data_IF_009052746255
#
_entry.id   IF_009052746255
#
_cell.length_a   1.000
_cell.length_b   1.000
_cell.length_c   1.000
_cell.angle_alpha   90.00
_cell.angle_beta   90.00
_cell.angle_gamma   90.00
#
_symmetry.space_group_name_H-M   'P 1'
#
loop_
_entity.id
_entity.type
_entity.pdbx_description
1 polymer ?
#
# COMPACT_ATOMS: atom_id res chain seq x y z
N UNK A 1 21.10 7.86 -2.33
CA UNK A 1 20.60 8.66 -1.12
C UNK A 1 19.29 8.33 -1.33
N UNK A 2 18.76 7.49 0.31
CA UNK A 2 17.24 7.27 -0.63
C UNK A 2 16.96 8.64 -0.29
N UNK A 3 15.62 8.82 -0.80
CA UNK A 3 14.99 9.95 -0.81
C UNK A 3 13.24 9.10 -0.03
N UNK A 4 12.48 9.98 0.57
CA UNK A 4 11.03 9.90 0.76
C UNK A 4 10.50 9.94 -0.55
N UNK A 5 9.83 8.78 -0.90
CA UNK A 5 8.88 9.23 -1.93
C UNK A 5 7.25 10.02 -2.00
N UNK A 6 7.24 10.57 -3.10
CA UNK A 6 6.08 11.68 -3.31
C UNK A 6 4.88 10.44 -3.51
N UNK A 7 3.87 11.25 -3.13
CA UNK A 7 2.66 10.36 -3.35
C UNK A 7 2.12 9.70 -4.48
N UNK A 8 2.54 10.68 -6.11
CA UNK A 8 2.31 9.91 -7.40
C UNK A 8 3.67 9.13 -8.00
N UNK A 9 4.59 9.24 -7.29
CA UNK A 9 6.18 8.19 -6.83
C UNK A 9 5.70 6.77 -6.31
N UNK A 10 4.86 6.94 -5.38
CA UNK A 10 4.43 5.58 -4.91
C UNK A 10 3.40 4.93 -6.04
N UNK A 11 2.25 5.54 -6.36
CA UNK A 11 1.32 5.48 -6.91
C UNK A 11 1.68 4.92 -8.84
N UNK A 12 2.68 5.14 -8.94
CA UNK A 12 3.30 4.91 -10.31
C UNK A 12 3.95 3.51 -10.32
N UNK A 13 4.87 3.12 -9.06
CA UNK A 13 4.84 1.82 -8.89
C UNK A 13 4.22 1.26 -8.23
N UNK A 14 3.49 0.95 -7.22
CA UNK A 14 2.53 0.48 -6.90
C UNK A 14 1.51 -0.22 -7.62
N UNK A 15 0.52 0.44 -7.96
CA UNK A 15 -0.77 0.35 -9.50
C UNK A 15 -0.19 -0.32 -10.44
N UNK A 16 0.80 -0.47 -11.22
CA UNK A 16 0.71 -1.30 -12.38
C UNK A 16 1.36 -2.86 -11.68
N UNK A 17 2.24 -2.78 -10.48
CA UNK A 17 1.97 -4.13 -10.02
C UNK A 17 0.80 -4.91 -9.63
N UNK A 18 -0.28 -4.00 -8.40
CA UNK A 18 -1.19 -4.44 -7.69
C UNK A 18 -2.44 -5.04 -9.29
N UNK A 19 -2.30 -4.32 -10.03
CA UNK A 19 -3.34 -3.77 -10.95
C UNK A 19 -2.80 -5.97 -11.79
N UNK A 20 -1.71 -6.07 -12.04
CA UNK A 20 -0.69 -7.15 -12.76
C UNK A 20 -1.20 -8.28 -11.81
N UNK A 21 -1.30 -8.24 -10.66
CA UNK A 21 -2.25 -9.28 -9.93
C UNK A 21 -3.54 -9.62 -9.32
N UNK A 22 -3.95 -8.81 -10.13
CA UNK A 22 -5.94 -8.44 -9.84
C UNK A 22 -6.32 -7.40 -9.22
N UNK A 23 -5.80 -6.91 -8.41
CA UNK A 23 -6.07 -6.03 -7.80
C UNK A 23 -7.46 -4.89 -7.69
N UNK A 24 -8.40 -4.54 -6.72
CA UNK A 24 -9.29 -3.72 -7.40
C UNK A 24 -8.71 -2.66 -7.38
N UNK A 25 -8.79 -1.92 -5.61
CA UNK A 25 -8.06 -0.65 -5.53
C UNK A 25 -6.71 -0.86 -4.62
N UNK A 26 -6.36 -0.11 -4.12
CA UNK A 26 -4.95 -0.13 -3.72
C UNK A 26 -4.88 1.39 -3.07
N UNK A 27 -5.30 1.98 -1.42
CA UNK A 27 -5.09 2.78 -0.90
C UNK A 27 -3.73 3.11 -0.08
N UNK A 28 -3.09 4.21 0.42
CA UNK A 28 -2.01 4.61 0.51
C UNK A 28 -2.72 5.29 2.43
N UNK A 29 -1.82 4.85 3.40
CA UNK A 29 -2.79 5.15 4.53
C UNK A 29 -1.26 5.05 5.00
N UNK A 30 -1.47 6.00 6.65
CA UNK A 30 -0.11 6.00 7.47
C UNK A 30 0.46 7.40 7.20
N UNK A 31 1.50 7.30 7.63
CA UNK A 31 3.17 8.33 7.59
C UNK A 31 2.82 9.06 6.07
N UNK A 32 2.98 8.24 5.42
CA UNK A 32 3.12 8.86 3.61
C UNK A 32 1.84 9.79 3.20
N UNK A 33 0.92 8.83 3.67
CA UNK A 33 -0.71 9.59 2.95
C UNK A 33 -0.74 10.71 3.96
N UNK A 34 -0.28 11.15 5.57
CA UNK A 34 0.01 12.08 6.33
C UNK A 34 0.65 13.41 5.81
N UNK A 35 1.96 12.83 4.96
CA UNK A 35 3.03 13.61 4.41
C UNK A 35 3.94 13.73 5.40
N UNK A 36 3.79 12.94 6.90
CA UNK A 36 4.90 12.48 7.91
C UNK A 36 6.06 11.85 7.50
N UNK A 37 5.57 11.40 6.44
CA UNK A 37 7.21 10.17 6.36
C UNK A 37 8.16 10.52 6.45
N UNK A 38 9.52 9.65 6.90
CA UNK A 38 11.19 10.12 6.83
C UNK A 38 11.08 8.63 5.79
N UNK A 39 12.53 8.70 5.77
CA UNK A 39 13.40 7.52 4.71
C UNK A 39 13.41 6.23 5.74
N UNK A 40 12.76 6.20 7.27
CA UNK A 40 12.89 5.07 7.47
C UNK A 40 11.38 4.43 7.96
N UNK A 41 10.31 5.59 7.51
CA UNK A 41 9.51 4.78 7.15
C UNK A 41 8.03 4.19 6.47
N UNK A 42 8.13 3.22 6.85
CA UNK A 42 6.95 2.03 6.08
C UNK A 42 6.22 2.54 5.25
N UNK A 43 5.80 2.10 4.31
CA UNK A 43 4.88 2.54 2.80
C UNK A 43 3.75 1.17 3.64
N UNK A 44 2.55 2.07 3.91
CA UNK A 44 1.26 1.69 4.60
C UNK A 44 0.20 1.30 3.38
N UNK A 45 -0.43 0.18 3.12
CA UNK A 45 -1.21 -0.08 1.52
C UNK A 45 -2.48 -0.64 2.04
N UNK A 46 -3.37 -0.19 1.97
CA UNK A 46 -4.80 -1.19 2.01
C UNK A 46 -5.66 -1.46 0.52
N UNK A 47 -5.23 -2.67 0.50
CA UNK A 47 -6.03 -3.21 -0.73
C UNK A 47 -7.27 -3.75 -0.80
N UNK A 48 -8.23 -3.09 -1.73
CA UNK A 48 -9.41 -4.00 -2.09
C UNK A 48 -8.71 -5.78 -3.08
N UNK A 49 -8.64 -6.43 -2.58
CA UNK A 49 -7.87 -7.27 -3.34
C UNK A 49 -8.31 -8.02 -4.73
N UNK A 50 -10.16 -7.60 -4.93
CA UNK A 50 -10.56 -8.33 -5.88
C UNK A 50 -10.47 -10.12 -5.75
N UNK A 51 -9.71 -10.75 -7.07
CA UNK A 51 -9.85 -11.77 -7.27
C UNK A 51 -7.88 -12.76 -6.68
N UNK A 52 -7.14 -11.99 -6.02
CA UNK A 52 -6.14 -12.14 -5.75
C UNK A 52 -6.29 -13.14 -4.56
N UNK A 53 -5.35 -14.18 -4.73
CA UNK A 53 -5.62 -15.63 -3.87
C UNK A 53 -4.55 -15.29 -2.80
N UNK A 54 -4.68 -16.25 -1.80
CA UNK A 54 -3.33 -15.67 -0.77
C UNK A 54 -2.41 -15.88 -0.72
N UNK A 55 -1.76 -16.76 -1.12
CA UNK A 55 -0.52 -17.18 -2.11
C UNK A 55 0.58 -16.03 -3.03
N UNK A 56 -0.68 -15.58 -4.21
CA UNK A 56 -0.51 -14.15 -4.86
C UNK A 56 -0.37 -13.09 -3.87
N UNK A 57 -0.97 -13.13 -3.00
CA UNK A 57 -0.59 -11.45 -2.33
C UNK A 57 0.20 -11.92 -1.89
N UNK A 58 0.94 -12.63 -1.38
CA UNK A 58 2.11 -12.22 -0.28
C UNK A 58 3.35 -12.12 -1.45
N UNK A 59 2.87 -12.72 -3.11
CA UNK A 59 3.94 -12.61 -3.95
C UNK A 59 4.08 -11.29 -4.27
N UNK A 60 2.90 -10.28 -4.43
CA UNK A 60 2.31 -8.84 -4.45
C UNK A 60 3.14 -7.91 -3.45
N UNK A 61 3.22 -8.66 -2.37
CA UNK A 61 4.13 -7.97 -1.04
C UNK A 61 5.58 -7.92 -1.60
N UNK A 62 6.10 -8.73 -1.70
CA UNK A 62 6.93 -9.22 -2.40
C UNK A 62 7.37 -8.46 -3.13
N UNK A 63 7.48 -8.32 -4.42
CA UNK A 63 7.44 -7.44 -5.44
C UNK A 63 7.30 -6.17 -4.71
N UNK A 64 6.44 -5.57 -4.28
CA UNK A 64 6.49 -4.36 -4.19
C UNK A 64 7.27 -4.02 -2.91
N UNK A 65 8.23 -4.58 -2.29
CA UNK A 65 9.28 -4.32 -1.08
C UNK A 65 10.17 -4.22 -2.53
N UNK A 66 10.42 -5.26 -3.19
CA UNK A 66 11.79 -4.78 -4.30
C UNK A 66 11.29 -3.97 -4.96
N UNK A 67 10.02 -3.08 -5.77
CA UNK A 67 10.25 -2.51 -6.08
C UNK A 67 10.18 -0.94 -5.32
N UNK A 68 10.08 -0.46 -3.63
CA UNK A 68 9.98 0.17 -3.68
C UNK A 68 11.03 0.84 -2.58
N UNK A 69 12.17 -0.56 -2.43
CA UNK A 69 12.98 -0.76 -1.59
C UNK A 69 12.86 -0.69 -0.50
N UNK A 70 11.81 -0.86 0.38
CA UNK A 70 11.96 -0.25 1.72
C UNK A 70 10.87 -1.33 2.39
N UNK A 71 10.38 -1.78 3.39
CA UNK A 71 9.12 -2.24 4.20
C UNK A 71 8.08 -1.93 3.86
N UNK A 72 6.99 -2.77 3.49
CA UNK A 72 5.96 -2.66 3.45
C UNK A 72 4.93 -3.14 3.89
N UNK A 73 3.95 -2.27 4.40
CA UNK A 73 2.51 -3.05 5.26
C UNK A 73 1.40 -3.14 4.35
N UNK A 74 1.29 -4.49 3.92
CA UNK A 74 0.18 -4.38 2.88
C UNK A 74 -1.17 -5.23 3.53
N UNK A 75 -2.24 -4.53 4.04
CA UNK A 75 -3.46 -5.41 4.61
C UNK A 75 -3.99 -5.02 3.42
N UNK A 76 -5.43 -6.05 3.88
CA UNK A 76 -7.05 -6.38 2.93
C UNK A 76 -7.85 -5.74 3.32
N UNK A 77 -8.62 -5.19 2.79
CA UNK A 77 -9.94 -4.30 3.35
C UNK A 77 -11.11 -5.63 4.15
N UNK A 78 -10.71 -6.65 3.55
CA UNK A 78 -11.58 -7.61 4.19
C UNK A 78 -11.58 -7.77 5.61
N UNK A 79 -9.51 -7.50 5.97
CA UNK A 79 -9.07 -7.80 7.37
C UNK A 79 -9.13 -7.34 8.06
N UNK A 80 -9.47 -6.30 8.05
CA UNK A 80 -9.70 -5.29 8.85
C UNK A 80 -10.42 -5.45 9.73
N UNK A 81 -10.90 -4.51 10.96
CA UNK A 81 -12.42 -4.39 12.05
C UNK A 81 -12.86 -2.78 11.18
N UNK A 82 -13.28 -2.81 11.61
CA UNK A 82 -14.71 -1.69 11.06
C UNK A 82 -14.14 -0.40 11.90
N UNK A 83 -13.37 -0.22 13.18
CA UNK A 83 -13.18 0.76 13.94
C UNK A 83 -11.46 1.12 13.46
N UNK A 84 -10.54 0.21 12.92
CA UNK A 84 -9.73 0.60 12.33
C UNK A 84 -9.74 1.21 11.12
N UNK A 85 -10.79 0.35 10.28
CA UNK A 85 -11.05 0.76 8.82
C UNK A 85 -11.50 2.56 8.61
N UNK A 86 -12.32 2.64 10.04
CA UNK A 86 -12.13 3.84 10.46
C UNK A 86 -11.42 5.07 11.03
N UNK A 87 -10.80 4.26 11.32
CA UNK A 87 -9.42 5.67 11.59
C UNK A 87 -8.30 5.90 10.55
N UNK A 88 -8.62 5.08 9.25
CA UNK A 88 -7.39 4.75 8.46
C UNK A 88 -8.38 5.89 7.00
N UNK A 89 -9.58 5.64 7.55
CA UNK A 89 -10.16 6.34 6.21
C UNK A 89 -10.18 8.12 6.01
N UNK A 90 -10.02 8.54 6.93
CA UNK A 90 -9.45 10.23 7.42
C UNK A 90 -8.45 10.35 6.33
N UNK A 91 -7.78 9.98 6.82
CA UNK A 91 -5.97 10.01 6.03
C UNK A 91 -5.78 9.19 4.72
N UNK A 92 -6.49 8.35 4.77
CA UNK A 92 -6.00 7.62 3.27
C UNK A 92 -5.97 8.16 2.28
N UNK A 93 -5.40 7.91 0.91
CA UNK A 93 -5.37 8.33 -0.26
C UNK A 93 -5.43 7.28 -1.27
N UNK A 94 -6.72 7.29 -2.14
CA UNK A 94 -6.75 6.33 -3.36
C UNK A 94 -5.26 6.57 -4.49
N UNK A 95 -4.71 5.30 -4.35
CA UNK A 95 -3.72 5.46 -5.57
C UNK A 95 -4.37 4.86 -7.34
#
# INVERSE_FOLDING_TARGET
>A
MSAVYTIPEIKNIVCPLAKEYGAERVYLFGSYARGESTRNSDIDLRIDKGNIKGLALAGLLLDLEKALGCSVDLITTTSLDKEFLSSIKNDEVLL
#
